data_IF_639352270774
#
_entry.id   IF_639352270774
#
_cell.length_a   1.000
_cell.length_b   1.000
_cell.length_c   1.000
_cell.angle_alpha   90.00
_cell.angle_beta   90.00
_cell.angle_gamma   90.00
#
_symmetry.space_group_name_H-M   'P 1'
#
loop_
_entity.id
_entity.type
_entity.pdbx_description
1 polymer ?
#
# COMPACT_ATOMS: atom_id res chain seq x y z
N UNK A 1 18.55 -8.03 7.26
CA UNK A 1 18.06 -8.56 8.06
C UNK A 1 17.87 -10.49 7.94
N UNK A 2 18.10 -11.57 8.28
CA UNK A 2 18.48 -12.76 7.58
C UNK A 2 18.28 -13.96 9.39
N UNK A 3 17.03 -14.54 8.69
CA UNK A 3 16.57 -15.22 9.44
C UNK A 3 18.18 -16.55 9.80
N UNK A 4 17.71 -17.39 11.02
CA UNK A 4 18.51 -18.23 11.56
C UNK A 4 18.93 -19.67 10.53
N UNK A 5 18.45 -19.79 9.53
CA UNK A 5 18.55 -20.26 7.82
C UNK A 5 19.89 -19.89 6.98
N UNK A 6 20.13 -18.38 7.43
CA UNK A 6 20.66 -17.42 6.59
C UNK A 6 19.77 -16.83 5.13
N UNK A 7 18.40 -16.88 5.39
CA UNK A 7 17.61 -17.01 4.29
C UNK A 7 17.35 -15.71 4.76
N UNK A 8 17.23 -13.85 3.67
CA UNK A 8 16.48 -12.28 3.57
C UNK A 8 15.03 -12.85 4.02
N UNK A 9 15.26 -12.10 4.98
CA UNK A 9 13.57 -11.80 5.52
C UNK A 9 13.22 -10.24 5.31
N UNK A 10 14.32 -9.14 5.60
CA UNK A 10 13.91 -8.13 5.17
C UNK A 10 14.99 -7.26 5.16
N UNK A 11 14.89 -6.28 4.90
CA UNK A 11 15.46 -5.07 4.28
C UNK A 11 15.68 -3.49 5.45
N UNK A 12 16.50 -3.57 6.38
CA UNK A 12 16.16 -2.22 7.23
C UNK A 12 16.28 -0.95 6.75
N UNK A 13 15.50 -0.41 6.87
CA UNK A 13 14.90 0.97 5.73
C UNK A 13 15.10 2.09 6.58
N UNK A 14 14.66 2.06 7.99
CA UNK A 14 14.61 3.47 8.53
C UNK A 14 15.04 3.17 10.04
N UNK A 15 15.65 3.77 10.62
CA UNK A 15 15.82 4.20 12.32
C UNK A 15 15.25 5.31 12.80
N UNK A 16 14.09 4.77 13.57
CA UNK A 16 13.53 6.35 13.97
C UNK A 16 13.79 6.85 15.66
N UNK A 17 14.70 7.62 15.39
CA UNK A 17 15.73 8.43 16.43
C UNK A 17 15.75 10.02 16.74
N UNK A 18 15.27 10.66 17.70
CA UNK A 18 15.24 12.03 17.57
C UNK A 18 16.52 12.36 17.90
N UNK A 19 17.33 11.26 18.41
CA UNK A 19 18.90 12.53 18.65
C UNK A 19 20.13 11.66 17.84
N UNK A 20 19.61 10.54 16.44
CA UNK A 20 20.22 9.60 15.89
C UNK A 20 21.14 8.43 15.92
N UNK A 21 20.94 8.63 17.57
CA UNK A 21 20.83 7.10 18.59
C UNK A 21 19.92 6.06 18.25
N UNK A 22 20.34 5.00 18.74
CA UNK A 22 19.41 3.77 18.72
C UNK A 22 17.92 4.38 19.80
N UNK A 23 16.85 4.79 19.62
CA UNK A 23 15.72 4.70 20.88
C UNK A 23 14.71 3.75 20.62
N UNK A 24 15.13 2.10 20.51
CA UNK A 24 14.18 1.10 20.61
C UNK A 24 13.64 0.74 19.27
N UNK A 25 13.32 1.52 17.91
CA UNK A 25 12.16 1.27 16.92
C UNK A 25 13.23 1.52 15.71
N UNK A 26 13.33 0.33 15.34
CA UNK A 26 13.70 -0.10 13.56
C UNK A 26 12.66 -0.81 12.96
N UNK A 27 13.04 -0.05 11.92
CA UNK A 27 11.40 -0.49 10.09
C UNK A 27 12.28 -0.90 9.97
N UNK A 28 11.82 -2.28 9.02
CA UNK A 28 12.54 -3.15 7.91
C UNK A 28 11.34 -3.71 6.75
N UNK A 29 11.57 -3.04 5.71
CA UNK A 29 10.57 -3.59 4.74
C UNK A 29 10.61 -5.39 4.21
N UNK A 30 9.63 -6.16 4.25
CA UNK A 30 9.83 -7.82 4.46
C UNK A 30 10.15 -7.77 2.98
N UNK A 31 10.89 -8.97 2.94
CA UNK A 31 11.25 -9.74 1.50
C UNK A 31 10.18 -9.74 0.35
N UNK A 32 8.70 -9.85 1.01
CA UNK A 32 7.78 -10.18 -0.21
C UNK A 32 7.44 -9.16 -0.76
N UNK A 33 7.40 -7.94 -0.16
CA UNK A 33 7.31 -6.14 -0.73
C UNK A 33 8.58 -6.15 -1.36
N UNK A 34 9.79 -6.89 -1.48
CA UNK A 34 10.73 -5.93 -1.95
C UNK A 34 11.04 -6.94 -2.99
N UNK A 35 10.84 -8.19 -3.24
CA UNK A 35 10.97 -9.31 -4.12
C UNK A 35 9.73 -8.65 -5.24
N UNK A 36 8.42 -8.39 -5.25
CA UNK A 36 8.00 -7.60 -6.38
C UNK A 36 8.28 -6.51 -6.91
N UNK A 37 8.61 -5.30 -5.76
CA UNK A 37 9.00 -4.16 -5.79
C UNK A 37 10.03 -4.19 -7.43
N UNK A 38 11.32 -4.80 -7.13
CA UNK A 38 12.34 -5.13 -7.91
C UNK A 38 11.40 -5.74 -9.48
N UNK A 39 10.96 -6.85 -9.53
CA UNK A 39 10.18 -7.58 -10.60
C UNK A 39 9.60 -6.07 -11.40
N UNK A 40 8.79 -5.37 -10.69
CA UNK A 40 8.04 -4.45 -11.30
C UNK A 40 9.25 -3.73 -11.96
N UNK A 41 10.11 -3.20 -10.66
CA UNK A 41 11.17 -2.19 -11.42
C UNK A 41 12.28 -2.76 -12.87
N UNK A 42 12.21 -4.12 -12.53
CA UNK A 42 13.44 -4.90 -14.03
C UNK A 42 12.04 -4.85 -15.36
N UNK A 43 10.78 -5.05 -15.01
CA UNK A 43 10.22 -5.38 -15.94
C UNK A 43 9.29 -4.23 -16.65
N UNK A 44 8.85 -3.18 -15.71
CA UNK A 44 8.35 -2.02 -15.85
C UNK A 44 8.80 -0.64 -15.53
N UNK A 45 9.89 -0.79 -15.77
CA UNK A 45 10.85 0.58 -15.06
C UNK A 45 10.18 1.28 -13.72
N UNK A 46 8.93 0.88 -13.36
CA UNK A 46 8.36 1.63 -12.14
C UNK A 46 7.40 0.75 -11.55
N UNK A 47 7.83 1.34 -10.59
CA UNK A 47 6.03 0.32 -8.78
C UNK A 47 5.15 0.28 -9.26
N UNK A 48 4.40 -1.34 -9.33
CA UNK A 48 3.31 -0.67 -9.97
C UNK A 48 2.72 -0.87 -8.56
N UNK A 49 1.78 0.26 -8.06
CA UNK A 49 0.94 0.00 -6.67
C UNK A 49 -0.64 -0.04 -7.18
N UNK A 50 -0.81 -1.03 -6.35
CA UNK A 50 -1.84 -1.59 -6.53
C UNK A 50 -2.93 -0.75 -5.26
N UNK A 51 -4.15 -0.18 -4.92
CA UNK A 51 -5.09 -0.24 -4.36
C UNK A 51 -6.25 -0.08 -3.71
N UNK A 52 -6.65 -0.35 -2.53
CA UNK A 52 -7.70 -1.28 -2.26
C UNK A 52 -8.88 0.31 -2.26
N UNK A 53 -8.67 1.62 -1.76
CA UNK A 53 -9.69 2.96 -2.08
C UNK A 53 -10.53 2.70 -0.98
N UNK A 54 -10.18 2.57 0.25
CA UNK A 54 -10.44 2.68 1.29
C UNK A 54 -9.97 3.70 2.43
N UNK A 55 -10.76 4.85 3.17
CA UNK A 55 -10.07 4.79 4.34
C UNK A 55 -10.60 3.91 5.43
N UNK A 56 -9.80 4.11 6.59
CA UNK A 56 -10.21 2.58 7.70
C UNK A 56 -9.72 2.97 9.00
N UNK A 57 -9.80 2.74 9.93
CA UNK A 57 -9.21 2.38 11.19
C UNK A 57 -9.17 1.32 12.06
N UNK A 58 -8.01 0.87 12.40
CA UNK A 58 -7.13 -0.37 12.93
C UNK A 58 -8.36 -0.58 14.20
N UNK A 59 -9.17 -1.69 14.29
CA UNK A 59 -9.43 -2.07 15.37
C UNK A 59 -8.87 -2.33 16.31
N UNK A 60 -7.50 -3.14 16.48
CA UNK A 60 -6.63 -3.80 17.41
C UNK A 60 -6.04 -2.35 18.37
N UNK A 61 -6.12 -1.38 17.95
CA UNK A 61 -5.05 -0.14 18.37
C UNK A 61 -3.95 -0.30 18.31
N UNK A 62 -3.42 0.98 18.10
CA UNK A 62 -1.69 1.33 18.10
C UNK A 62 -1.53 0.85 19.99
N UNK A 63 -2.04 0.44 20.73
CA UNK A 63 -1.72 -0.04 22.35
C UNK A 63 -3.04 0.09 23.03
N UNK A 64 -2.86 -0.16 24.42
CA UNK A 64 -4.00 0.20 25.16
C UNK A 64 -4.39 1.55 25.74
N UNK A 65 -3.53 2.79 24.72
CA UNK A 65 -4.00 4.08 25.61
C UNK A 65 -5.18 4.68 24.51
N UNK A 66 -5.32 4.16 23.31
CA UNK A 66 -6.45 4.43 22.54
C UNK A 66 -7.47 3.97 22.34
N UNK A 67 -8.14 2.89 23.23
CA UNK A 67 -9.27 1.97 23.27
C UNK A 67 -10.23 2.55 23.71
N UNK A 68 -9.66 3.73 24.52
CA UNK A 68 -10.73 4.30 25.62
C UNK A 68 -11.39 5.92 24.84
N UNK A 69 -10.74 6.35 24.22
CA UNK A 69 -10.65 7.94 23.65
C UNK A 69 -12.00 7.68 22.49
N UNK A 70 -12.69 8.60 22.46
CA UNK A 70 -13.81 8.57 22.05
C UNK A 70 -13.33 8.86 19.96
N UNK A 71 -13.73 8.02 19.05
CA UNK A 71 -13.62 7.57 17.91
C UNK A 71 -14.15 8.94 16.85
N UNK A 72 -15.50 8.94 17.40
CA UNK A 72 -16.14 9.72 16.70
C UNK A 72 -17.14 11.02 17.44
N UNK A 73 -18.20 12.09 17.11
CA UNK A 73 -18.84 12.95 17.70
C UNK A 73 -19.71 12.34 18.41
N UNK A 74 -20.04 10.73 18.64
CA UNK A 74 -21.13 10.26 19.41
C UNK A 74 -20.61 9.88 20.30
N UNK A 75 -18.97 9.64 20.77
CA UNK A 75 -18.34 9.46 22.11
C UNK A 75 -18.17 8.44 22.06
N UNK A 76 -19.07 7.62 20.78
CA UNK A 76 -18.26 5.52 21.04
C UNK A 76 -16.74 5.33 20.63
N UNK A 77 -16.07 4.25 21.77
CA UNK A 77 -14.73 4.17 21.68
C UNK A 77 -14.48 2.79 20.33
N UNK A 78 -13.22 2.90 20.22
CA UNK A 78 -12.92 1.62 19.65
C UNK A 78 -13.64 0.00 20.43
N UNK A 79 -13.60 0.04 21.64
CA UNK A 79 -14.27 -1.05 22.29
C UNK A 79 -15.73 -1.14 22.38
N UNK A 80 -16.23 -0.03 22.09
CA UNK A 80 -17.68 -0.32 21.57
C UNK A 80 -17.89 -0.83 19.99
N UNK A 81 -16.94 -0.10 19.42
CA UNK A 81 -17.43 -0.87 17.59
C UNK A 81 -16.74 -2.36 17.96
N UNK A 82 -15.84 -2.67 18.60
CA UNK A 82 -15.27 -4.44 18.67
C UNK A 82 -16.54 -5.14 19.42
N UNK A 83 -17.04 -4.63 20.30
CA UNK A 83 -18.51 -4.81 20.82
C UNK A 83 -19.51 -5.31 19.44
N UNK A 84 -19.81 -4.08 18.91
CA UNK A 84 -20.81 -4.11 17.98
C UNK A 84 -20.75 -4.80 16.87
N UNK A 85 -19.36 -4.89 16.23
CA UNK A 85 -18.62 -5.85 14.96
C UNK A 85 -18.80 -7.34 15.35
N UNK A 86 -18.45 -7.66 16.64
CA UNK A 86 -18.27 -8.88 17.15
C UNK A 86 -16.75 -9.65 16.90
N UNK A 87 -15.80 -8.51 16.85
CA UNK A 87 -14.41 -8.48 16.23
C UNK A 87 -13.63 -7.59 17.22
N UNK A 88 -12.51 -8.24 17.33
CA UNK A 88 -11.48 -7.65 18.39
C UNK A 88 -10.17 -6.81 17.31
N UNK A 89 -9.90 -7.67 16.35
CA UNK A 89 -8.94 -6.81 15.12
C UNK A 89 -9.35 -6.77 13.79
N UNK A 90 -8.80 -6.06 12.79
CA UNK A 90 -9.14 -5.77 11.42
C UNK A 90 -9.25 -4.36 11.15
N UNK A 91 -9.42 -3.93 10.10
CA UNK A 91 -9.52 -2.41 9.37
C UNK A 91 -10.90 -2.47 9.34
N UNK A 92 -11.63 -1.30 9.79
CA UNK A 92 -13.03 -0.81 9.75
C UNK A 92 -12.81 0.36 9.16
N UNK A 93 -13.99 -0.05 7.76
CA UNK A 93 -14.20 0.52 6.58
C UNK A 93 -14.78 1.85 6.92
N UNK A 94 -14.42 3.23 7.11
CA UNK A 94 -15.07 4.22 7.75
C UNK A 94 -15.72 5.23 6.15
N UNK A 95 -14.51 5.20 4.89
CA UNK A 95 -14.87 5.74 4.07
C UNK A 95 -14.41 4.99 2.72
N UNK A 96 -15.30 4.74 1.62
CA UNK A 96 -14.90 4.40 0.17
C UNK A 96 -14.38 5.33 -0.57
N UNK A 97 -13.17 5.60 -1.31
CA UNK A 97 -12.60 6.19 -2.40
C UNK A 97 -13.13 6.19 -3.63
N UNK A 98 -13.84 7.33 -4.02
CA UNK A 98 -14.62 7.49 -5.43
C UNK A 98 -13.53 6.71 -6.56
N UNK A 99 -13.70 6.11 -7.56
CA UNK A 99 -12.71 5.34 -8.88
C UNK A 99 -11.88 4.38 -8.00
N UNK A 100 -11.68 4.14 -6.68
CA UNK A 100 -11.04 3.27 -5.97
C UNK A 100 -11.83 1.79 -5.96
N UNK A 101 -10.66 0.67 -5.92
CA UNK A 101 -10.93 -0.98 -6.32
C UNK A 101 -12.18 -0.89 -5.47
N UNK A 102 -12.58 -0.87 -4.39
CA UNK A 102 -13.91 -0.77 -3.40
C UNK A 102 -14.88 -0.36 -3.97
N UNK A 103 -15.10 0.75 -4.91
CA UNK A 103 -15.80 1.70 -5.71
C UNK A 103 -17.01 1.14 -6.05
N UNK A 104 -16.42 0.39 -6.85
CA UNK A 104 -17.21 -0.90 -7.98
C UNK A 104 -17.46 -2.13 -6.99
N UNK A 105 -17.15 -2.11 -5.58
CA UNK A 105 -17.32 -3.63 -5.09
C UNK A 105 -18.32 -3.87 -4.10
N UNK A 106 -18.46 -5.06 -3.96
CA UNK A 106 -19.72 -5.33 -2.52
C UNK A 106 -19.62 -4.88 -0.92
N UNK A 107 -17.81 -4.02 -0.94
CA UNK A 107 -17.37 -2.98 0.41
C UNK A 107 -18.66 -2.66 0.62
N UNK A 108 -18.80 -2.09 1.82
CA UNK A 108 -19.27 -1.19 2.59
C UNK A 108 -18.69 -0.56 3.27
N UNK A 109 -19.34 0.94 3.55
CA UNK A 109 -18.69 1.24 4.89
C UNK A 109 -19.53 0.64 5.95
N UNK A 110 -18.83 0.54 7.52
CA UNK A 110 -19.08 0.07 8.13
C UNK A 110 -18.42 -1.74 8.05
N UNK A 111 -18.29 -1.99 7.16
CA UNK A 111 -17.57 -3.51 7.28
C UNK A 111 -16.02 -3.16 7.93
N UNK A 112 -15.88 -4.61 8.52
CA UNK A 112 -14.11 -4.82 8.71
C UNK A 112 -13.28 -5.79 8.36
N UNK A 113 -12.57 -5.11 7.18
CA UNK A 113 -12.00 -6.18 6.91
C UNK A 113 -10.94 -7.30 7.62
N UNK A 114 -10.84 -8.51 7.74
CA UNK A 114 -10.17 -9.55 8.73
C UNK A 114 -9.71 -10.51 7.93
N UNK A 115 -9.36 -10.51 6.34
CA UNK A 115 -8.27 -11.14 5.91
C UNK A 115 -8.46 -10.99 4.23
N UNK A 116 -7.28 -10.70 3.80
CA UNK A 116 -6.78 -10.89 2.07
C UNK A 116 -6.79 -12.23 1.96
N UNK A 117 -7.18 -12.82 0.57
CA UNK A 117 -6.71 -13.73 -0.31
C UNK A 117 -6.27 -15.19 0.79
N UNK A 118 -6.95 -15.40 2.31
CA UNK A 118 -6.55 -16.00 2.89
C UNK A 118 -5.73 -15.83 4.43
N UNK A 119 -5.37 -14.85 4.21
CA UNK A 119 -4.34 -14.01 4.81
C UNK A 119 -4.62 -13.20 6.05
N UNK A 120 -4.73 -13.55 7.69
CA UNK A 120 -5.62 -12.57 8.59
C UNK A 120 -4.92 -11.19 8.15
N UNK A 121 -6.14 -10.43 8.56
CA UNK A 121 -5.66 -8.81 8.37
C UNK A 121 -6.05 -8.41 9.96
N UNK A 122 -5.23 -8.27 11.02
CA UNK A 122 -5.36 -7.44 12.02
C UNK A 122 -5.40 -5.90 12.63
N UNK A 123 -4.61 -5.13 11.64
CA UNK A 123 -4.52 -3.67 11.30
C UNK A 123 -4.48 -3.54 10.08
N UNK A 124 -4.25 -1.77 9.90
CA UNK A 124 -4.11 -1.41 8.83
C UNK A 124 -2.14 -1.24 7.78
N UNK A 125 -1.69 -1.53 8.89
CA UNK A 125 -0.36 -2.18 8.26
C UNK A 125 -0.34 -3.89 7.83
N UNK A 126 -0.60 -4.48 8.06
CA UNK A 126 -0.91 -6.07 7.74
C UNK A 126 -2.11 -6.03 6.09
N UNK A 127 -3.52 -4.73 5.70
CA UNK A 127 -4.05 -4.08 4.84
C UNK A 127 -3.07 -4.08 4.04
N UNK A 128 -1.95 -3.24 4.25
CA UNK A 128 -1.32 -2.51 3.21
C UNK A 128 -0.14 -3.73 3.03
N UNK A 129 0.30 -4.29 3.51
CA UNK A 129 1.17 -5.44 3.25
C UNK A 129 0.48 -6.39 2.22
N UNK A 130 -0.21 -6.57 2.69
CA UNK A 130 -1.19 -7.55 2.02
C UNK A 130 -1.48 -6.90 0.47
N UNK A 131 -2.10 -5.79 0.42
CA UNK A 131 -1.89 -5.11 -1.14
C UNK A 131 -1.05 -4.53 -1.81
N UNK A 132 0.29 -4.45 -0.79
CA UNK A 132 1.48 -4.43 -1.81
C UNK A 132 2.06 -5.00 -2.14
N UNK A 133 1.54 -6.44 -2.08
CA UNK A 133 2.29 -7.69 -2.84
C UNK A 133 1.37 -7.96 -4.22
N UNK A 134 0.20 -7.12 -4.46
CA UNK A 134 -0.25 -6.94 -5.87
C UNK A 134 -0.12 -6.21 -6.93
N UNK A 135 -0.76 -5.74 -7.88
CA UNK A 135 -0.16 -5.58 -9.14
C UNK A 135 -2.09 -4.80 -9.34
N UNK A 136 -2.01 -3.81 -9.75
CA UNK A 136 -3.19 -3.12 -10.83
C UNK A 136 -3.71 -4.60 -12.20
N UNK A 137 -5.15 -4.85 -11.47
CA UNK A 137 -5.56 -5.50 -12.73
C UNK A 137 -5.85 -7.27 -11.78
N UNK A 138 -4.76 -7.36 -10.72
CA UNK A 138 -4.93 -8.58 -9.94
C UNK A 138 -6.30 -8.58 -9.26
N UNK A 139 -6.87 -9.73 -8.77
CA UNK A 139 -8.11 -10.11 -8.44
C UNK A 139 -7.88 -10.31 -6.98
N UNK A 140 -8.27 -10.32 -6.00
CA UNK A 140 -7.87 -10.23 -4.51
C UNK A 140 -9.41 -10.73 -4.02
N UNK A 141 -9.54 -11.67 -3.03
CA UNK A 141 -10.50 -11.98 -2.28
C UNK A 141 -10.69 -11.50 -0.58
N UNK A 142 -11.29 -10.45 -0.89
CA UNK A 142 -11.19 -9.58 0.96
C UNK A 142 -12.41 -10.32 1.55
N UNK A 143 -11.74 -10.25 2.79
CA UNK A 143 -13.11 -11.63 3.90
C UNK A 143 -13.10 -9.78 4.78
N UNK A 144 -14.38 -9.78 5.08
CA UNK A 144 -14.94 -8.67 6.43
C UNK A 144 -16.01 -9.26 6.72
N UNK A 145 -16.17 -8.82 7.79
CA UNK A 145 -16.87 -8.71 8.87
C UNK A 145 -18.22 -7.82 8.67
N UNK A 146 -19.36 -8.30 8.39
CA UNK A 146 -21.07 -7.45 8.42
C UNK A 146 -21.99 -8.15 9.12
N UNK A 147 -21.97 -7.43 9.79
CA UNK A 147 -23.34 -8.26 10.59
C UNK A 147 -23.12 -8.93 11.72
N UNK A 148 -22.35 -9.01 12.16
CA UNK A 148 -21.35 -10.46 12.78
C UNK A 148 -21.39 -11.77 11.97
N UNK A 149 -21.10 -11.14 10.44
CA UNK A 149 -21.46 -12.64 9.69
C UNK A 149 -19.90 -12.34 8.80
N UNK A 150 -19.21 -13.53 8.62
CA UNK A 150 -17.78 -13.02 7.62
C UNK A 150 -18.78 -13.53 5.40
N UNK A 151 -18.39 -12.41 5.45
CA UNK A 151 -17.76 -13.02 3.72
C UNK A 151 -17.12 -12.34 3.25
N UNK A 152 -17.16 -13.30 2.26
CA UNK A 152 -15.95 -13.12 1.26
C UNK A 152 -16.40 -12.00 -0.20
N UNK A 153 -15.63 -11.29 -0.70
CA UNK A 153 -15.20 -10.25 -1.62
C UNK A 153 -15.06 -10.49 -2.51
N UNK A 154 -15.02 -10.53 -4.19
CA UNK A 154 -14.18 -10.55 -5.25
C UNK A 154 -13.50 -9.36 -5.40
N UNK A 155 -12.48 -8.65 -5.47
CA UNK A 155 -12.54 -7.15 -5.97
C UNK A 155 -11.01 -7.27 -7.17
N UNK A 156 -11.08 -6.79 -7.80
CA UNK A 156 -10.20 -6.29 -8.76
C UNK A 156 -9.72 -5.10 -8.53
N UNK A 157 -8.16 -4.89 -8.12
CA UNK A 157 -7.56 -3.78 -7.56
C UNK A 157 -7.17 -3.03 -8.74
N UNK A 158 -7.06 -1.47 -8.52
CA UNK A 158 -7.09 -0.84 -9.32
C UNK A 158 -5.46 0.00 -9.06
N UNK A 159 -5.17 0.89 -9.69
CA UNK A 159 -4.00 2.13 -9.38
C UNK A 159 -4.52 3.55 -9.02
N UNK A 160 -3.88 4.21 -8.18
CA UNK A 160 -3.63 5.43 -8.15
C UNK A 160 -4.87 6.24 -8.80
N UNK A 161 -4.76 5.80 -10.17
CA UNK A 161 -5.41 6.89 -11.00
C UNK A 161 -7.30 5.90 -11.90
N UNK A 162 -7.38 5.21 -10.39
CA UNK A 162 -8.72 3.97 -10.59
C UNK A 162 -9.19 3.23 -12.22
N UNK A 163 -7.63 3.02 -12.78
CA UNK A 163 -7.31 1.95 -13.99
C UNK A 163 -6.59 0.48 -13.09
N UNK A 164 -7.15 -0.67 -13.86
CA UNK A 164 -6.32 -1.56 -13.76
C UNK A 164 -5.00 -1.54 -14.90
N UNK A 165 -4.90 -0.66 -15.33
CA UNK A 165 -3.48 -0.88 -16.25
C UNK A 165 -2.36 -0.12 -15.79
N UNK A 166 -1.53 -1.73 -16.49
CA UNK A 166 0.33 -1.25 -16.08
C UNK A 166 0.63 0.05 -16.70
N UNK A 167 1.60 0.33 -15.69
CA UNK A 167 2.18 1.90 -16.22
C UNK A 167 3.46 1.34 -16.48
N UNK A 168 3.75 1.55 -17.90
CA UNK A 168 4.85 0.94 -18.69
C UNK A 168 5.52 2.65 -18.66
N UNK A 169 6.80 2.88 -18.08
CA UNK A 169 7.37 4.11 -18.44
C UNK A 169 6.84 4.81 -17.92
N UNK A 170 6.28 4.97 -16.21
CA UNK A 170 6.40 6.30 -15.24
C UNK A 170 8.06 7.04 -16.15
N UNK A 171 7.67 7.86 -17.20
CA UNK A 171 9.24 8.87 -17.21
C UNK A 171 9.43 9.45 -16.11
N UNK A 172 10.41 9.81 -15.61
CA UNK A 172 11.37 10.13 -14.89
C UNK A 172 10.16 11.75 -14.29
N UNK A 173 9.46 11.81 -14.26
CA UNK A 173 8.97 12.37 -13.28
C UNK A 173 9.36 12.87 -11.58
N UNK A 174 9.83 11.25 -11.27
CA UNK A 174 10.12 11.34 -9.94
C UNK A 174 11.25 12.83 -9.38
N UNK A 175 11.68 13.36 -10.42
CA UNK A 175 12.81 14.73 -10.46
C UNK A 175 12.09 16.18 -10.31
N UNK A 176 10.67 15.90 -10.98
CA UNK A 176 10.23 16.74 -11.72
C UNK A 176 10.38 17.05 -13.06
N UNK A 177 10.82 16.82 -13.94
CA UNK A 177 11.39 16.90 -14.91
C UNK A 177 10.97 15.63 -15.95
N UNK A 178 10.65 16.48 -17.53
CA UNK A 178 10.15 14.92 -18.45
C UNK A 178 11.52 14.86 -18.90
N UNK A 179 11.98 13.36 -19.03
CA UNK A 179 13.18 12.83 -19.69
C UNK A 179 12.64 11.86 -20.90
N UNK A 180 13.55 12.31 -22.67
CA UNK A 180 13.60 11.18 -23.21
C UNK A 180 14.93 10.95 -23.61
N UNK A 181 14.97 9.41 -24.28
CA UNK A 181 15.97 8.91 -24.17
C UNK A 181 16.52 10.11 -25.67
N UNK A 182 17.98 10.15 -25.52
CA UNK A 182 18.50 10.70 -26.71
C UNK A 182 18.94 10.31 -28.36
N UNK A 183 18.02 11.04 -29.17
CA UNK A 183 17.90 10.47 -30.44
C UNK A 183 19.53 9.91 -31.07
N UNK A 184 19.22 9.44 -31.71
CA UNK A 184 20.52 8.81 -32.54
C UNK A 184 21.47 9.43 -33.24
N UNK A 185 20.93 10.53 -33.42
CA UNK A 185 21.42 11.76 -34.51
C UNK A 185 22.04 12.57 -33.45
N UNK A 186 21.29 13.22 -32.40
CA UNK A 186 22.17 14.04 -31.09
C UNK A 186 23.25 13.32 -30.68
N UNK A 187 23.00 11.76 -30.27
CA UNK A 187 24.19 11.10 -29.70
C UNK A 187 25.09 11.04 -30.53
N UNK A 188 25.16 11.55 -31.67
CA UNK A 188 26.50 11.62 -33.11
C UNK A 188 27.02 12.49 -33.38
N UNK A 189 26.12 13.66 -33.01
CA UNK A 189 26.73 14.91 -32.86
C UNK A 189 27.47 15.61 -31.58
N UNK A 190 27.10 15.02 -30.05
CA UNK A 190 27.41 15.46 -29.28
C UNK A 190 28.54 14.28 -28.55
N UNK A 191 28.60 13.49 -29.98
CA UNK A 191 30.09 12.32 -29.57
C UNK A 191 29.55 11.23 -28.12
N UNK A 192 28.45 11.06 -28.00
CA UNK A 192 27.77 10.46 -26.57
C UNK A 192 27.29 9.23 -26.53
N UNK A 193 27.79 8.13 -26.54
CA UNK A 193 27.48 6.98 -25.77
C UNK A 193 25.89 6.58 -25.88
N UNK A 194 25.50 7.25 -24.94
CA UNK A 194 24.44 7.31 -23.81
C UNK A 194 23.73 8.40 -23.57
N UNK A 195 22.54 8.78 -23.05
CA UNK A 195 21.98 9.88 -22.87
C UNK A 195 20.48 10.08 -22.41
N UNK A 196 20.13 11.26 -21.85
CA UNK A 196 18.78 11.53 -21.55
C UNK A 196 18.55 13.12 -21.88
N UNK A 197 17.75 13.64 -22.86
CA UNK A 197 17.43 14.58 -23.02
C UNK A 197 16.31 15.01 -21.84
N UNK A 198 16.18 16.42 -21.38
CA UNK A 198 15.28 16.90 -20.33
C UNK A 198 14.29 17.33 -21.30
N UNK A 199 12.91 16.98 -20.96
CA UNK A 199 12.15 17.99 -22.50
C UNK A 199 10.90 18.65 -21.87
N UNK A 200 11.10 18.47 -20.35
CA UNK A 200 10.21 20.28 -19.59
C UNK A 200 10.63 19.45 -18.11
N UNK A 201 10.93 20.85 -17.83
CA UNK A 201 10.99 20.57 -16.04
C UNK A 201 9.35 21.41 -15.10
N UNK A 202 8.78 20.46 -14.11
CA UNK A 202 7.69 20.88 -13.56
C UNK A 202 8.31 22.02 -12.71
N UNK A 203 7.98 23.52 -13.01
CA UNK A 203 8.32 24.28 -11.62
C UNK A 203 7.62 23.74 -10.55
N UNK A 204 8.00 23.77 -9.39
CA UNK A 204 7.63 23.57 -7.79
C UNK A 204 7.11 24.52 -7.21
#
# INVERSE_FOLDING_TARGET
MVNAKGELVGINAVLSSPTGAYAGYGFAIPTSVMTKVVSDLKQYGTVQRALLGIKGTSLAGDGDMMSDQPIDKSGATLSDKRKEFGVVDGVWVREIVDGGSAAGSDIKVDDVIIGIDGKKVQNFADLQEAIAQHRPGDKVTVKVMRDKKEKNINITLKNEQGTTKIVKDAGMEILGAAFKELPDDLKKQLNLGYGLQVTGVTSG
#
